data_IF_190882080144
#
_entry.id   IF_190882080144
#
_cell.length_a   1.000
_cell.length_b   1.000
_cell.length_c   1.000
_cell.angle_alpha   90.00
_cell.angle_beta   90.00
_cell.angle_gamma   90.00
#
_symmetry.space_group_name_H-M   'P 1'
#
loop_
_entity.id
_entity.type
_entity.pdbx_description
1 polymer ?
#
# COMPACT_ATOMS: atom_id res chain seq x y z
N UNK A 1 35.05 -13.53 18.39
CA UNK A 1 34.95 -14.95 17.77
C UNK A 1 35.21 -14.58 16.35
N UNK A 2 36.41 -14.58 15.22
CA UNK A 2 36.41 -14.50 14.49
C UNK A 2 36.06 -15.43 13.54
N UNK A 3 34.43 -15.31 13.09
CA UNK A 3 33.96 -16.17 12.29
C UNK A 3 34.28 -16.65 10.75
N UNK A 4 35.26 -17.09 10.14
CA UNK A 4 35.69 -17.68 9.00
C UNK A 4 34.84 -18.52 7.89
N UNK A 5 33.59 -18.37 8.51
CA UNK A 5 33.13 -19.56 7.72
C UNK A 5 32.66 -19.28 6.58
N UNK A 6 32.47 -20.28 5.49
CA UNK A 6 32.20 -19.59 3.99
C UNK A 6 30.97 -19.67 3.83
N UNK A 7 30.40 -18.02 3.31
CA UNK A 7 29.03 -17.60 3.23
C UNK A 7 28.07 -18.80 2.32
N UNK A 8 28.59 -19.34 1.34
CA UNK A 8 28.25 -20.15 1.00
C UNK A 8 27.77 -21.65 1.36
N UNK A 9 27.67 -22.19 2.30
CA UNK A 9 27.51 -22.99 3.69
C UNK A 9 25.95 -22.81 3.80
N UNK A 10 25.41 -21.60 4.31
CA UNK A 10 24.24 -21.18 4.79
C UNK A 10 23.25 -20.73 3.84
N UNK A 11 23.45 -20.01 2.51
CA UNK A 11 23.05 -19.31 1.37
C UNK A 11 22.27 -20.68 0.68
N UNK A 12 22.97 -21.93 0.96
CA UNK A 12 22.48 -22.97 -0.67
C UNK A 12 21.34 -23.78 1.05
N UNK A 13 21.12 -23.56 1.48
CA UNK A 13 20.33 -24.50 2.71
C UNK A 13 18.98 -24.77 2.48
N UNK A 14 18.53 -25.83 2.31
CA UNK A 14 16.87 -26.32 2.18
C UNK A 14 16.51 -26.16 3.65
N UNK A 15 15.51 -25.89 3.95
CA UNK A 15 14.70 -26.16 5.24
C UNK A 15 13.13 -25.91 5.44
N UNK A 16 12.52 -26.90 6.17
CA UNK A 16 11.31 -26.62 6.19
C UNK A 16 10.35 -25.32 7.58
N UNK A 17 10.16 -24.14 6.89
CA UNK A 17 10.01 -23.40 7.49
C UNK A 17 8.41 -22.77 7.45
N UNK A 18 7.59 -22.19 8.10
CA UNK A 18 6.48 -21.41 7.89
C UNK A 18 6.68 -20.26 7.19
N UNK A 19 5.83 -19.16 6.54
CA UNK A 19 6.38 -17.67 6.38
C UNK A 19 6.15 -17.30 7.49
N UNK A 20 5.30 -17.70 8.56
CA UNK A 20 5.08 -17.01 10.03
C UNK A 20 6.24 -16.62 11.11
N UNK A 21 6.74 -18.01 10.97
CA UNK A 21 7.76 -18.31 11.69
C UNK A 21 9.12 -17.54 11.08
N UNK A 22 8.98 -17.16 9.86
CA UNK A 22 10.67 -16.29 9.24
C UNK A 22 10.01 -14.49 9.48
N UNK A 23 8.92 -13.80 9.69
CA UNK A 23 8.54 -12.73 10.14
C UNK A 23 8.40 -12.83 11.70
N UNK A 24 9.32 -11.71 12.47
CA UNK A 24 9.56 -11.60 13.67
C UNK A 24 8.49 -11.20 14.29
N UNK A 25 7.97 -11.47 15.66
CA UNK A 25 6.40 -11.84 16.18
C UNK A 25 6.46 -9.75 16.56
N UNK A 26 7.32 -9.06 17.15
CA UNK A 26 7.47 -7.53 16.81
C UNK A 26 7.58 -6.87 15.95
N UNK A 27 7.13 -7.59 14.56
CA UNK A 27 7.31 -6.39 13.16
C UNK A 27 5.98 -5.68 13.06
N UNK A 28 6.20 -4.58 12.43
CA UNK A 28 5.46 -3.56 12.50
C UNK A 28 4.38 -3.82 11.58
N UNK A 29 4.13 -4.39 10.31
CA UNK A 29 3.21 -5.17 9.74
C UNK A 29 2.64 -6.03 10.31
N UNK A 30 2.76 -6.88 11.61
CA UNK A 30 2.24 -8.03 12.11
C UNK A 30 1.07 -7.06 12.88
N UNK A 31 1.74 -5.62 14.06
CA UNK A 31 0.67 -5.37 14.50
C UNK A 31 -0.15 -4.44 14.01
N UNK A 32 0.27 -3.81 12.92
CA UNK A 32 -0.63 -3.36 11.74
C UNK A 32 -1.92 -4.02 11.23
N UNK A 33 -1.67 -5.22 10.89
CA UNK A 33 -2.90 -6.36 10.53
C UNK A 33 -3.13 -7.43 12.17
N UNK A 34 -3.26 -6.75 13.47
CA UNK A 34 -2.98 -7.26 14.30
C UNK A 34 -4.23 -6.57 14.44
N UNK A 35 -4.14 -4.98 14.28
CA UNK A 35 -4.71 -3.82 14.90
C UNK A 35 -6.35 -3.10 14.04
N UNK A 36 -5.90 -3.95 12.81
CA UNK A 36 -6.47 -3.28 11.29
C UNK A 36 -7.27 -4.68 10.94
N UNK A 37 -8.68 -4.98 10.71
CA UNK A 37 -9.90 -5.72 10.27
C UNK A 37 -9.36 -5.19 9.21
N UNK A 38 -9.29 -6.25 7.84
CA UNK A 38 -9.09 -5.73 6.63
C UNK A 38 -10.14 -5.80 5.49
N UNK A 39 -11.13 -6.54 6.25
CA UNK A 39 -12.58 -7.27 5.90
C UNK A 39 -13.52 -6.14 5.42
N UNK A 40 -13.63 -4.84 6.03
CA UNK A 40 -14.44 -4.34 5.69
C UNK A 40 -14.29 -3.80 3.89
N UNK A 41 -13.21 -3.63 3.29
CA UNK A 41 -12.60 -3.42 2.41
C UNK A 41 -13.64 -4.33 1.12
N UNK A 42 -13.98 -5.25 1.77
CA UNK A 42 -14.81 -5.95 0.55
C UNK A 42 -16.33 -6.06 0.10
N UNK A 43 -17.12 -5.39 1.38
CA UNK A 43 -18.23 -4.90 1.13
C UNK A 43 -18.20 -3.34 0.14
N UNK A 44 -17.14 -2.76 0.88
CA UNK A 44 -16.66 -1.59 0.34
C UNK A 44 -16.69 -1.05 -1.26
N UNK A 45 -15.83 -2.08 -1.82
CA UNK A 45 -15.70 -2.26 -3.25
C UNK A 45 -16.56 -3.61 -3.75
N UNK A 46 -17.67 -4.19 -3.25
CA UNK A 46 -18.32 -5.41 -4.16
C UNK A 46 -18.84 -5.20 -5.38
N UNK A 47 -19.53 -3.87 -5.67
CA UNK A 47 -20.21 -3.32 -6.91
C UNK A 47 -18.86 -3.12 -7.73
N UNK A 48 -17.78 -2.58 -7.46
CA UNK A 48 -16.84 -3.07 -8.55
C UNK A 48 -16.31 -3.63 -9.06
N UNK A 49 -16.78 -5.13 -8.53
CA UNK A 49 -16.63 -6.62 -8.98
C UNK A 49 -17.34 -7.12 -9.31
N UNK A 50 -17.48 -8.41 -10.63
CA UNK A 50 -18.49 -9.19 -10.72
C UNK A 50 -17.81 -10.94 -10.55
N UNK A 51 -18.69 -11.20 -9.66
CA UNK A 51 -18.83 -12.83 -9.44
C UNK A 51 -18.52 -14.11 -10.56
N UNK A 52 -19.30 -13.83 -11.25
CA UNK A 52 -19.26 -14.85 -12.81
C UNK A 52 -18.97 -14.33 -13.69
N UNK A 53 -18.11 -12.93 -14.16
CA UNK A 53 -17.79 -12.55 -15.35
C UNK A 53 -16.29 -11.79 -15.17
N UNK A 54 -15.75 -12.29 -16.49
CA UNK A 54 -14.61 -11.31 -16.87
C UNK A 54 -13.19 -12.58 -16.04
N UNK A 55 -11.99 -11.62 -16.08
CA UNK A 55 -10.64 -12.57 -15.58
C UNK A 55 -10.56 -11.93 -13.95
N UNK A 56 -10.52 -12.65 -12.91
CA UNK A 56 -10.37 -12.57 -11.77
C UNK A 56 -9.27 -11.30 -11.36
N UNK A 57 -9.66 -10.19 -10.54
CA UNK A 57 -8.79 -9.38 -10.54
C UNK A 57 -8.16 -9.67 -9.23
N UNK A 58 -7.13 -8.97 -8.95
CA UNK A 58 -6.16 -8.85 -7.31
C UNK A 58 -7.47 -8.59 -6.46
N UNK A 59 -7.32 -9.48 -5.34
CA UNK A 59 -7.82 -9.17 -4.14
C UNK A 59 -7.93 -7.68 -4.03
N UNK A 60 -8.94 -6.79 -3.22
CA UNK A 60 -8.91 -5.84 -3.12
C UNK A 60 -8.24 -5.22 -1.79
N UNK A 61 -8.37 -5.97 -0.84
CA UNK A 61 -7.42 -6.11 0.19
C UNK A 61 -6.07 -5.81 -0.10
N UNK A 62 -5.73 -6.66 -0.65
CA UNK A 62 -3.95 -6.96 -1.25
C UNK A 62 -3.61 -5.57 -2.00
N UNK A 63 -4.76 -5.07 -2.82
CA UNK A 63 -4.94 -3.86 -3.47
C UNK A 63 -4.44 -2.47 -2.43
N UNK A 64 -4.95 -2.30 -1.63
CA UNK A 64 -5.02 -1.41 -0.47
C UNK A 64 -3.55 -1.41 0.57
N UNK A 65 -3.44 -3.05 1.08
CA UNK A 65 -1.82 -3.18 1.65
C UNK A 65 -0.74 -2.72 1.03
N UNK A 66 -0.50 -2.60 -0.57
CA UNK A 66 0.41 -2.77 -1.39
C UNK A 66 1.27 -1.19 -0.80
N UNK A 67 0.02 -0.24 -1.42
CA UNK A 67 0.52 1.29 -1.04
C UNK A 67 0.70 1.41 0.05
N UNK A 68 -0.35 0.27 1.51
CA UNK A 68 0.26 0.71 2.75
C UNK A 68 1.90 0.29 2.60
N UNK A 69 1.51 -0.47 2.53
CA UNK A 69 3.42 -0.98 2.31
C UNK A 69 4.84 0.27 1.80
N UNK A 70 4.13 0.78 1.04
CA UNK A 70 4.74 1.94 0.14
C UNK A 70 4.78 2.87 1.29
N UNK A 71 3.81 3.43 1.77
CA UNK A 71 3.89 4.36 2.87
C UNK A 71 4.41 4.44 4.16
N UNK A 72 4.71 3.48 4.67
CA UNK A 72 4.50 2.77 5.45
C UNK A 72 6.33 2.84 5.96
N UNK A 73 7.03 2.36 4.84
CA UNK A 73 8.31 2.06 4.67
C UNK A 73 9.37 3.56 3.63
N UNK A 74 8.36 4.38 3.20
CA UNK A 74 8.88 5.23 2.71
C UNK A 74 8.90 5.18 0.95
N UNK A 75 8.55 4.09 -0.02
CA UNK A 75 9.15 3.52 -0.50
C UNK A 75 8.32 4.68 -1.88
N UNK A 76 9.48 5.30 -2.33
CA UNK A 76 8.71 6.23 -3.80
C UNK A 76 8.23 5.66 -5.33
N UNK A 77 8.44 4.71 -5.03
CA UNK A 77 8.49 4.55 -6.53
C UNK A 77 7.49 2.58 -6.79
N UNK A 78 6.39 2.58 -7.12
CA UNK A 78 5.59 1.33 -7.36
C UNK A 78 6.35 0.56 -7.93
N UNK A 79 7.38 0.25 -8.98
CA UNK A 79 8.30 -0.57 -9.32
C UNK A 79 9.30 -1.33 -8.58
N UNK A 80 9.39 -0.44 -7.63
CA UNK A 80 10.00 -0.49 -6.68
C UNK A 80 9.65 -1.16 -5.45
N UNK A 81 8.31 -0.80 -4.79
CA UNK A 81 7.27 -1.90 -4.16
C UNK A 81 7.29 -2.78 -4.02
N UNK A 82 7.07 -3.50 -5.97
CA UNK A 82 6.93 -4.40 -6.06
C UNK A 82 7.92 -5.51 -6.18
N UNK A 83 9.50 -4.94 -6.56
CA UNK A 83 10.81 -5.76 -6.15
C UNK A 83 10.96 -5.92 -4.81
N UNK A 84 10.47 -4.87 -3.82
CA UNK A 84 10.53 -5.68 -2.88
C UNK A 84 9.88 -6.33 -2.15
N UNK A 85 8.60 -6.40 -2.83
CA UNK A 85 8.09 -7.49 -2.20
C UNK A 85 8.15 -9.12 -2.80
N UNK A 86 8.74 -8.84 -3.67
CA UNK A 86 9.78 -10.20 -4.25
C UNK A 86 10.68 -10.78 -3.88
N UNK A 87 11.70 -9.87 -2.73
CA UNK A 87 12.32 -10.97 -1.92
C UNK A 87 11.93 -10.49 -0.43
N UNK A 88 11.09 -9.62 0.30
CA UNK A 88 10.47 -9.34 1.31
C UNK A 88 9.44 -10.49 2.28
N UNK A 89 10.15 -11.23 3.00
CA UNK A 89 9.03 -12.28 3.39
C UNK A 89 7.93 -11.47 4.50
N UNK A 90 8.03 -10.75 5.03
CA UNK A 90 7.30 -9.56 5.76
C UNK A 90 6.24 -8.77 4.58
N UNK A 91 6.98 -8.76 3.67
CA UNK A 91 5.59 -7.98 2.98
C UNK A 91 5.28 -9.12 2.09
N UNK A 92 5.58 -10.17 2.03
CA UNK A 92 4.70 -11.69 1.27
C UNK A 92 3.66 -11.93 2.36
N UNK A 93 4.10 -12.09 3.50
CA UNK A 93 3.30 -12.60 4.78
C UNK A 93 1.93 -11.80 5.01
N UNK A 94 2.48 -9.68 4.94
CA UNK A 94 1.28 -9.08 5.54
C UNK A 94 0.18 -9.01 4.32
N UNK A 95 0.53 -9.38 3.02
CA UNK A 95 -0.13 -9.53 1.57
C UNK A 95 -0.50 -10.54 1.77
N UNK A 96 -0.72 -11.84 2.42
CA UNK A 96 -1.01 -13.72 2.08
C UNK A 96 -0.44 -13.93 0.75
N UNK A 97 0.82 -13.70 0.35
CA UNK A 97 1.17 -14.50 -0.81
C UNK A 97 1.99 -15.42 -0.11
N UNK A 98 2.33 -16.73 -0.73
CA UNK A 98 3.37 -17.72 -0.69
C UNK A 98 4.71 -17.12 -1.04
N UNK A 99 5.84 -17.98 -0.90
CA UNK A 99 6.64 -18.06 -1.91
C UNK A 99 6.79 -17.97 -3.00
N UNK A 100 5.71 -19.07 -3.45
CA UNK A 100 5.87 -19.13 -4.75
C UNK A 100 5.13 -18.64 -5.83
N UNK A 101 4.25 -17.59 -5.20
CA UNK A 101 3.33 -16.61 -5.72
C UNK A 101 3.93 -15.78 -6.73
N UNK A 102 3.00 -15.43 -7.39
CA UNK A 102 3.59 -14.52 -8.50
C UNK A 102 3.58 -13.18 -8.33
N UNK A 103 4.52 -12.26 -7.71
CA UNK A 103 4.06 -10.84 -7.33
C UNK A 103 3.25 -10.02 -8.33
N UNK A 104 1.90 -9.38 -7.98
CA UNK A 104 1.26 -8.48 -9.08
C UNK A 104 2.36 -7.29 -9.83
N UNK A 105 2.44 -7.31 -11.08
CA UNK A 105 2.98 -6.44 -11.97
C UNK A 105 2.35 -4.93 -11.28
N UNK A 106 3.20 -4.14 -11.23
CA UNK A 106 3.15 -2.52 -10.99
C UNK A 106 2.18 -1.47 -11.43
N UNK A 107 2.06 -1.80 -12.87
CA UNK A 107 0.57 -1.56 -13.58
C UNK A 107 -0.73 -1.90 -12.66
N UNK A 108 -0.50 -2.83 -12.25
CA UNK A 108 -1.89 -3.98 -11.78
C UNK A 108 -2.63 -2.68 -10.92
N UNK A 109 -2.05 -2.52 -9.76
CA UNK A 109 -2.67 -1.77 -8.90
C UNK A 109 -2.96 -0.51 -9.05
N UNK A 110 -1.93 0.41 -9.85
CA UNK A 110 -2.33 1.77 -10.18
C UNK A 110 -3.62 1.49 -10.80
N UNK A 111 -3.28 1.06 -12.04
CA UNK A 111 -4.60 0.70 -13.11
C UNK A 111 -5.67 0.29 -12.34
N UNK A 112 -5.98 -0.15 -11.53
CA UNK A 112 -7.20 -0.73 -10.26
C UNK A 112 -7.66 0.35 -9.84
N UNK A 113 -6.89 0.87 -8.82
CA UNK A 113 -7.10 2.32 -8.32
C UNK A 113 -7.43 3.26 -9.53
N UNK A 114 -7.32 3.83 -10.74
CA UNK A 114 -7.49 4.85 -11.51
C UNK A 114 -9.10 4.39 -11.71
N UNK A 115 -9.40 2.95 -12.15
CA UNK A 115 -10.40 2.40 -12.80
C UNK A 115 -11.84 1.90 -11.62
N UNK A 116 -11.31 1.41 -10.85
CA UNK A 116 -12.61 0.63 -9.91
C UNK A 116 -11.88 1.35 -8.66
N UNK A 117 -11.78 2.44 -8.24
CA UNK A 117 -11.67 2.56 -7.00
C UNK A 117 -11.95 4.35 -7.01
N UNK A 118 -11.75 4.90 -8.12
CA UNK A 118 -11.78 6.25 -8.18
C UNK A 118 -13.00 6.93 -8.02
N UNK A 119 -13.86 6.34 -8.16
CA UNK A 119 -15.33 7.46 -8.05
C UNK A 119 -16.01 6.11 -7.03
N UNK A 120 -15.17 5.73 -5.60
CA UNK A 120 -15.87 4.81 -4.39
C UNK A 120 -15.49 5.35 -3.23
N UNK A 121 -14.63 6.62 -3.56
CA UNK A 121 -14.24 6.97 -2.18
C UNK A 121 -13.51 6.50 -1.42
N UNK A 122 -12.63 5.50 -1.89
CA UNK A 122 -12.64 3.65 -0.73
C UNK A 122 -10.67 4.15 0.24
N UNK A 123 -10.54 5.23 -0.12
CA UNK A 123 -8.86 5.86 0.75
C UNK A 123 -9.93 6.70 2.03
N UNK A 124 -11.08 7.33 1.13
CA UNK A 124 -11.53 8.23 2.16
C UNK A 124 -12.46 7.55 3.85
N UNK A 125 -12.98 6.30 2.82
CA UNK A 125 -13.64 5.20 3.21
C UNK A 125 -12.70 4.69 4.25
N UNK A 126 -11.82 4.09 4.11
CA UNK A 126 -10.46 3.58 4.64
C UNK A 126 -9.49 4.63 5.99
N UNK A 127 -9.27 5.99 5.21
CA UNK A 127 -9.06 6.80 6.44
C UNK A 127 -9.91 6.72 7.73
N UNK A 128 -11.27 7.18 7.24
CA UNK A 128 -12.26 7.43 8.18
C UNK A 128 -12.74 6.18 8.81
N UNK A 129 -12.61 4.70 8.73
CA UNK A 129 -12.18 3.73 9.11
C UNK A 129 -11.14 3.53 10.07
N UNK A 130 -9.70 3.75 10.18
CA UNK A 130 -8.84 4.15 10.57
C UNK A 130 -9.27 5.05 11.78
N UNK A 131 -9.26 5.71 11.16
CA UNK A 131 -9.88 7.16 12.25
C UNK A 131 -10.32 6.67 13.07
N UNK A 132 -11.60 6.57 12.93
CA UNK A 132 -12.63 5.95 13.67
C UNK A 132 -12.14 4.77 14.98
N UNK A 133 -11.22 3.60 14.76
CA UNK A 133 -10.46 3.32 15.32
C UNK A 133 -9.55 3.61 16.41
N UNK A 134 -8.71 4.77 16.01
CA UNK A 134 -8.03 5.15 16.87
C UNK A 134 -8.58 6.40 18.20
N UNK A 135 -9.95 7.01 17.33
CA UNK A 135 -10.58 7.51 18.43
C UNK A 135 -11.30 6.40 19.43
N UNK A 136 -11.50 5.34 19.05
CA UNK A 136 -12.24 4.79 19.89
C UNK A 136 -10.95 4.01 21.27
N UNK A 137 -10.03 3.84 20.61
CA UNK A 137 -8.84 3.03 21.60
C UNK A 137 -8.02 4.61 22.48
N UNK A 138 -8.56 5.86 22.24
CA UNK A 138 -8.39 7.13 22.88
C UNK A 138 -6.76 7.29 22.66
N UNK A 139 -6.31 7.23 21.27
CA UNK A 139 -5.38 7.76 20.80
C UNK A 139 -5.39 9.04 20.08
N UNK A 140 -6.92 9.60 19.88
CA UNK A 140 -7.17 10.73 19.44
C UNK A 140 -8.22 11.71 20.87
N UNK A 141 -7.79 12.86 20.63
CA UNK A 141 -8.32 13.80 21.64
C UNK A 141 -9.32 14.74 20.42
N UNK A 142 -10.60 15.22 20.44
CA UNK A 142 -11.39 15.89 19.41
C UNK A 142 -11.47 17.06 20.00
N UNK A 143 -11.51 17.28 21.44
CA UNK A 143 -11.38 18.78 21.92
C UNK A 143 -10.33 19.57 21.04
N UNK A 144 -9.09 19.62 21.26
CA UNK A 144 -8.69 20.66 20.18
C UNK A 144 -7.77 19.90 18.74
N UNK A 145 -7.81 20.86 17.71
CA UNK A 145 -7.92 20.12 16.72
C UNK A 145 -6.63 21.43 15.66
N UNK A 146 -5.64 20.96 15.44
CA UNK A 146 -4.65 21.71 14.86
C UNK A 146 -4.66 21.16 13.55
N UNK A 147 -4.38 22.43 12.57
CA UNK A 147 -4.53 22.55 11.56
C UNK A 147 -3.35 23.43 11.09
N UNK A 148 -2.40 22.36 10.18
CA UNK A 148 -1.24 23.19 9.85
C UNK A 148 -1.92 22.55 7.97
N UNK A 149 -1.28 23.56 7.57
CA UNK A 149 -1.22 24.66 6.05
C UNK A 149 -0.29 25.00 5.52
N UNK A 150 -0.04 23.73 4.40
CA UNK A 150 1.43 24.02 3.25
C UNK A 150 0.92 24.83 2.15
N UNK A 151 1.65 26.19 1.94
CA UNK A 151 1.22 26.87 1.24
C UNK A 151 1.40 26.12 -0.45
N UNK A 152 1.76 25.57 -1.44
CA UNK A 152 1.51 25.04 -2.38
C UNK A 152 1.05 26.77 -3.44
N UNK A 153 2.51 27.09 -4.22
CA UNK A 153 2.72 27.66 -5.29
C UNK A 153 2.17 27.24 -6.40
N UNK A 154 0.68 27.60 -6.67
CA UNK A 154 0.15 27.82 -7.82
C UNK A 154 0.99 27.50 -9.12
N UNK A 155 0.67 26.40 -9.85
CA UNK A 155 1.50 26.44 -11.25
C UNK A 155 0.86 26.91 -12.38
N UNK A 156 0.81 28.30 -12.34
CA UNK A 156 0.25 29.28 -12.87
C UNK A 156 1.96 29.70 -14.02
N UNK A 157 1.39 29.33 -15.64
CA UNK A 157 2.23 29.32 -16.56
C UNK A 157 3.13 31.06 -16.60
N UNK A 158 4.29 30.67 -16.17
CA UNK A 158 5.21 31.65 -16.04
C UNK A 158 5.34 32.64 -17.54
N UNK A 159 4.10 32.37 -18.73
CA UNK A 159 4.47 32.87 -20.39
C UNK A 159 3.48 33.59 -19.98
N UNK A 160 3.55 35.27 -19.60
CA UNK A 160 2.70 35.93 -20.23
C UNK A 160 2.49 36.29 -21.84
N UNK A 161 1.22 36.15 -22.26
CA UNK A 161 1.12 36.20 -23.65
C UNK A 161 0.43 37.79 -23.37
N UNK A 162 0.84 38.96 -24.26
CA UNK A 162 0.46 39.84 -24.97
C UNK A 162 -0.30 39.86 -25.84
N UNK A 163 -1.70 40.29 -25.84
CA UNK A 163 -2.69 40.71 -26.74
C UNK A 163 -2.29 41.86 -27.28
N UNK A 164 -1.69 41.52 -28.86
CA UNK A 164 -1.07 42.56 -30.10
C UNK A 164 -2.57 43.01 -31.18
N UNK A 165 -3.03 44.05 -31.03
CA UNK A 165 -3.65 43.73 -32.43
C UNK A 165 -2.90 44.18 -33.78
N UNK A 166 -3.09 43.66 -34.55
CA UNK A 166 -2.22 43.24 -35.95
C UNK A 166 -3.17 44.26 -36.83
N UNK A 167 -2.84 45.19 -36.98
CA UNK A 167 -3.44 45.82 -38.47
C UNK A 167 -3.52 45.25 -39.64
N UNK A 168 -4.90 45.25 -40.09
CA UNK A 168 -5.06 44.45 -41.65
C UNK A 168 -4.15 45.12 -42.24
#
# INVERSE_FOLDING_TARGET
MFHQENPNYNRNQVGFYSLDELVPKDHLLRQIDEAIDFSFIYDLVKDSYCADNGRPSLDPVMLVKIPMIQCLFGIRSMRQTIKDIEVNVAYRWFLGLTLEDKVPHFTTYGKNYSRRFQDKQVIEAIFSHILGLCLNVGLIDPTEIFVDGTHIKAAANNHKYINQEVDA
#
